data_IF_919056124756
#
_entry.id   IF_919056124756
#
_cell.length_a   1.000
_cell.length_b   1.000
_cell.length_c   1.000
_cell.angle_alpha   90.00
_cell.angle_beta   90.00
_cell.angle_gamma   90.00
#
_symmetry.space_group_name_H-M   'P 1'
#
loop_
_entity.id
_entity.type
_entity.pdbx_description
1 polymer ?
#
# COMPACT_ATOMS: atom_id res chain seq x y z
N UNK A 1 -27.25 44.18 23.82
CA UNK A 1 -27.77 43.47 23.50
C UNK A 1 -27.33 42.71 22.30
N UNK A 2 -25.93 42.91 21.49
CA UNK A 2 -24.98 42.01 20.83
C UNK A 2 -24.26 41.33 21.88
N UNK A 3 -23.76 41.59 22.74
CA UNK A 3 -22.82 41.02 23.88
C UNK A 3 -23.75 39.64 24.76
N UNK A 4 -25.03 39.72 24.39
CA UNK A 4 -26.28 38.58 25.50
C UNK A 4 -26.70 37.65 23.99
N UNK A 5 -26.55 38.49 22.68
CA UNK A 5 -26.76 37.21 21.64
C UNK A 5 -25.18 36.75 21.31
N UNK A 6 -24.80 36.88 21.30
CA UNK A 6 -23.01 36.51 21.19
C UNK A 6 -22.78 35.03 21.88
N UNK A 7 -23.42 35.58 23.49
CA UNK A 7 -23.50 34.15 24.58
C UNK A 7 -24.08 33.43 24.44
N UNK A 8 -25.52 33.58 24.24
CA UNK A 8 -26.36 32.47 23.56
C UNK A 8 -26.40 31.85 22.59
N UNK A 9 -25.65 32.59 21.28
CA UNK A 9 -24.98 31.47 20.43
C UNK A 9 -23.83 30.64 20.07
N UNK A 10 -22.88 31.58 21.60
CA UNK A 10 -21.93 30.49 22.02
C UNK A 10 -22.53 29.09 22.60
N UNK A 11 -23.62 29.85 23.88
CA UNK A 11 -23.80 28.33 24.49
C UNK A 11 -24.44 27.61 23.33
N UNK A 12 -25.05 27.93 22.32
CA UNK A 12 -26.28 27.17 21.21
C UNK A 12 -24.78 25.88 20.41
N UNK A 13 -23.90 26.21 20.48
CA UNK A 13 -22.51 25.80 19.36
C UNK A 13 -21.97 24.72 20.50
N UNK A 14 -21.78 25.31 22.15
CA UNK A 14 -21.34 24.41 22.87
C UNK A 14 -22.02 23.30 22.97
N UNK A 15 -23.59 23.32 23.29
CA UNK A 15 -24.86 22.52 23.53
C UNK A 15 -24.33 21.00 22.52
N UNK A 16 -24.72 19.77 23.26
CA UNK A 16 -24.44 18.79 23.29
C UNK A 16 -25.27 18.06 21.61
N UNK A 17 -26.56 18.45 21.71
CA UNK A 17 -27.15 18.43 20.13
C UNK A 17 -26.56 19.10 19.20
N UNK A 18 -26.18 20.16 19.26
CA UNK A 18 -25.11 20.97 18.12
C UNK A 18 -23.71 20.45 18.27
N UNK A 19 -23.03 19.93 19.12
CA UNK A 19 -22.21 18.70 18.49
C UNK A 19 -22.18 17.19 17.99
N UNK A 20 -23.48 16.92 18.35
CA UNK A 20 -23.85 15.80 17.57
C UNK A 20 -24.06 15.59 16.51
N UNK A 21 -24.91 16.92 16.24
CA UNK A 21 -25.07 17.45 14.61
C UNK A 21 -23.90 17.52 14.20
N UNK A 22 -22.80 18.39 14.36
CA UNK A 22 -21.69 18.57 13.96
C UNK A 22 -21.16 17.74 13.12
N UNK A 23 -20.77 16.75 14.29
CA UNK A 23 -20.45 15.34 14.07
C UNK A 23 -21.13 14.24 13.66
N UNK A 24 -22.21 14.98 13.30
CA UNK A 24 -22.31 13.35 12.46
C UNK A 24 -22.50 13.55 10.64
N UNK A 25 -22.37 12.53 9.84
CA UNK A 25 -21.47 12.19 8.58
C UNK A 25 -22.24 12.96 7.65
N UNK A 26 -21.36 12.81 6.56
CA UNK A 26 -22.51 13.57 5.54
C UNK A 26 -21.88 12.03 4.61
N UNK A 27 -21.30 11.55 4.74
CA UNK A 27 -20.80 9.95 4.02
C UNK A 27 -20.76 8.89 5.29
N UNK A 28 -21.39 7.80 4.73
CA UNK A 28 -21.10 6.46 6.27
C UNK A 28 -20.97 5.43 4.82
N UNK A 29 -19.96 4.94 4.85
CA UNK A 29 -19.44 3.53 4.42
C UNK A 29 -19.83 1.78 4.74
N UNK A 30 -20.35 1.05 4.39
CA UNK A 30 -20.46 -0.29 5.35
C UNK A 30 -20.27 -0.83 4.26
N UNK A 31 -20.03 -2.26 4.69
CA UNK A 31 -19.62 -3.45 4.17
C UNK A 31 -21.27 -4.33 4.23
N UNK A 32 -21.61 -4.80 3.47
CA UNK A 32 -23.10 -5.76 3.04
C UNK A 32 -23.13 -7.24 4.72
N UNK A 33 -24.04 -6.56 5.15
CA UNK A 33 -24.49 -7.55 6.56
C UNK A 33 -23.51 -6.96 7.65
N UNK A 34 -22.93 -5.38 7.24
CA UNK A 34 -22.59 -4.72 8.85
C UNK A 34 -23.85 -3.90 9.38
N UNK A 35 -23.85 -3.58 10.85
CA UNK A 35 -24.49 -2.51 11.43
C UNK A 35 -23.81 -1.48 11.95
N UNK A 36 -24.43 0.04 11.50
CA UNK A 36 -23.77 1.00 12.78
C UNK A 36 -24.88 1.83 13.58
N UNK A 37 -24.43 2.19 14.53
CA UNK A 37 -25.19 3.14 15.48
C UNK A 37 -24.70 4.97 15.35
N UNK A 38 -26.04 5.82 14.83
CA UNK A 38 -25.99 6.85 14.54
C UNK A 38 -26.22 8.12 15.65
N UNK A 39 -26.16 8.72 16.35
CA UNK A 39 -26.32 9.07 17.20
C UNK A 39 -26.65 11.00 17.30
N UNK A 40 -27.79 11.73 17.43
CA UNK A 40 -28.12 13.08 17.41
C UNK A 40 -28.54 13.40 18.61
N UNK A 41 -28.76 13.15 19.23
CA UNK A 41 -29.16 13.27 20.40
C UNK A 41 -30.29 14.79 20.85
N UNK A 42 -31.19 14.54 19.84
CA UNK A 42 -32.29 15.36 19.91
C UNK A 42 -33.67 15.40 20.24
N UNK A 43 -34.12 16.38 21.29
CA UNK A 43 -35.41 15.58 21.91
C UNK A 43 -36.30 15.87 20.87
N UNK A 44 -36.40 15.56 19.90
CA UNK A 44 -37.27 15.65 18.45
C UNK A 44 -37.41 14.43 17.61
N UNK A 45 -38.75 14.10 17.32
CA UNK A 45 -39.07 13.33 16.11
C UNK A 45 -38.42 13.78 14.69
N UNK A 46 -37.92 12.93 13.35
CA UNK A 46 -37.44 13.09 12.50
C UNK A 46 -38.34 12.11 11.52
N UNK A 47 -38.95 12.44 10.24
CA UNK A 47 -38.82 11.62 9.86
C UNK A 47 -37.77 11.01 8.72
N UNK A 48 -38.02 9.67 8.73
CA UNK A 48 -36.47 9.27 7.92
C UNK A 48 -36.94 8.78 6.44
N UNK A 49 -36.21 9.11 5.63
CA UNK A 49 -36.19 8.71 4.04
C UNK A 49 -35.09 8.08 3.58
N UNK A 50 -35.31 6.34 2.95
CA UNK A 50 -34.44 5.16 2.87
C UNK A 50 -34.90 4.82 1.94
N UNK A 51 -33.69 3.88 1.19
CA UNK A 51 -33.79 2.70 0.12
C UNK A 51 -33.78 1.53 1.37
N UNK A 52 -35.34 1.14 1.27
CA UNK A 52 -35.20 -0.01 2.20
C UNK A 52 -34.60 -1.52 1.54
N UNK A 53 -34.17 -1.92 0.17
CA UNK A 53 -33.36 -2.78 -0.05
C UNK A 53 -32.12 -2.78 -0.11
N UNK A 54 -31.41 -1.37 0.29
CA UNK A 54 -30.19 -1.05 0.31
C UNK A 54 -29.90 -1.09 2.17
N UNK A 55 -30.21 -0.36 3.18
CA UNK A 55 -30.27 -0.24 4.37
C UNK A 55 -31.66 -0.35 5.26
N UNK A 56 -31.37 -1.17 6.34
CA UNK A 56 -32.70 -1.42 7.17
C UNK A 56 -32.03 -0.46 8.28
N UNK A 57 -33.21 0.66 8.78
CA UNK A 57 -33.21 1.55 9.78
C UNK A 57 -33.76 0.92 11.01
N UNK A 58 -33.31 0.89 12.32
CA UNK A 58 -34.02 0.36 13.82
C UNK A 58 -34.90 -0.77 13.57
N UNK A 59 -34.16 -1.50 12.48
CA UNK A 59 -35.44 -2.71 12.40
C UNK A 59 -36.38 -2.80 11.42
N UNK A 60 -36.66 -1.46 10.88
CA UNK A 60 -37.39 -1.33 9.76
C UNK A 60 -36.78 -1.09 8.46
N UNK A 61 -37.30 -2.06 7.87
CA UNK A 61 -37.54 -1.91 5.93
C UNK A 61 -38.15 -1.29 5.47
N UNK A 62 -38.86 0.25 5.61
CA UNK A 62 -39.25 0.96 4.89
C UNK A 62 -38.84 1.93 4.53
N UNK A 63 -39.55 2.18 2.99
CA UNK A 63 -39.25 3.62 2.24
C UNK A 63 -39.10 5.26 3.37
N UNK A 64 -40.07 5.09 3.65
CA UNK A 64 -40.36 6.55 5.34
C UNK A 64 -40.89 6.11 6.37
N UNK A 65 -40.75 6.41 7.39
CA UNK A 65 -41.04 6.32 9.11
C UNK A 65 -40.99 7.47 9.71
N UNK A 66 -41.34 7.63 11.06
CA UNK A 66 -40.99 8.14 12.12
C UNK A 66 -39.75 7.54 13.29
N UNK A 67 -38.68 8.85 13.38
CA UNK A 67 -37.78 8.11 14.13
C UNK A 67 -37.46 9.46 15.82
N UNK A 68 -37.48 8.28 16.58
CA UNK A 68 -36.92 9.49 17.98
C UNK A 68 -35.05 9.81 17.93
N UNK A 69 -34.93 10.85 17.69
CA UNK A 69 -33.71 11.33 17.18
C UNK A 69 -32.89 11.78 18.97
N UNK A 70 -33.89 11.30 19.73
CA UNK A 70 -33.17 11.02 21.23
C UNK A 70 -32.65 9.91 21.44
N UNK A 71 -32.87 8.77 20.82
CA UNK A 71 -32.12 7.56 20.78
C UNK A 71 -31.20 7.47 19.50
N UNK A 72 -30.35 6.39 19.44
CA UNK A 72 -29.79 5.90 18.57
C UNK A 72 -30.21 5.75 17.64
N UNK A 73 -29.88 5.81 16.55
CA UNK A 73 -30.35 5.02 14.98
C UNK A 73 -29.61 4.27 14.48
N UNK A 74 -30.30 2.99 14.61
CA UNK A 74 -29.44 1.76 14.19
C UNK A 74 -29.23 1.24 12.64
N UNK A 75 -28.27 1.53 11.95
CA UNK A 75 -28.37 0.87 10.63
C UNK A 75 -27.71 0.24 10.37
N UNK A 76 -28.54 -0.92 9.62
CA UNK A 76 -27.83 -2.61 9.15
C UNK A 76 -28.34 -2.62 7.23
N UNK A 77 -27.04 -3.00 6.51
CA UNK A 77 -26.97 -3.10 5.84
C UNK A 77 -27.57 -4.42 5.14
N UNK A 78 -28.09 -4.25 4.19
CA UNK A 78 -28.88 -5.68 3.01
C UNK A 78 -28.09 -5.91 2.55
N UNK A 79 -28.52 -5.41 1.35
CA UNK A 79 -27.72 -5.24 -0.13
C UNK A 79 -26.48 -4.27 -0.70
N UNK A 80 -25.69 -4.59 -1.13
CA UNK A 80 -24.65 -3.35 -1.91
C UNK A 80 -25.31 -2.65 -2.75
N UNK A 81 -24.47 -1.34 -2.38
CA UNK A 81 -25.21 0.25 -3.69
C UNK A 81 -25.18 1.40 -2.80
N UNK A 82 -25.54 2.19 -3.25
CA UNK A 82 -25.71 3.37 -3.15
C UNK A 82 -27.41 3.76 -2.80
N UNK A 83 -27.43 4.60 -1.31
CA UNK A 83 -28.93 5.19 -1.07
C UNK A 83 -28.01 6.84 0.03
N UNK A 84 -29.31 7.98 -0.23
CA UNK A 84 -29.56 9.20 0.65
C UNK A 84 -30.42 8.09 2.22
N UNK A 85 -29.66 8.56 2.88
CA UNK A 85 -30.75 8.60 4.24
C UNK A 85 -30.71 10.22 4.61
N UNK A 86 -32.13 10.24 4.61
CA UNK A 86 -32.51 11.67 4.49
C UNK A 86 -33.19 11.81 5.81
N UNK A 87 -33.22 12.98 7.00
CA UNK A 87 -33.99 13.34 8.28
C UNK A 87 -34.65 14.53 8.05
N UNK A 88 -35.47 14.15 7.57
CA UNK A 88 -36.86 15.81 8.04
C UNK A 88 -37.52 16.28 9.56
N UNK A 89 -37.06 17.03 9.87
CA UNK A 89 -38.30 17.53 10.92
C UNK A 89 -39.73 17.82 10.84
N UNK A 90 -40.57 17.55 11.15
CA UNK A 90 -42.00 17.74 10.78
C UNK A 90 -42.29 17.31 9.48
N UNK A 91 -41.25 16.31 8.52
CA UNK A 91 -41.85 15.93 7.59
C UNK A 91 -41.24 17.12 6.16
N UNK A 92 -40.91 17.93 6.95
CA UNK A 92 -40.66 19.24 5.76
C UNK A 92 -39.58 20.11 5.66
N UNK A 93 -38.89 20.01 6.98
CA UNK A 93 -37.49 21.17 7.19
C UNK A 93 -36.95 19.94 6.89
N UNK A 94 -35.65 20.20 6.34
CA UNK A 94 -34.94 18.80 5.92
C UNK A 94 -33.61 19.15 6.81
N UNK A 95 -33.06 18.40 7.91
CA UNK A 95 -32.33 18.21 8.88
C UNK A 95 -30.89 17.98 8.32
N UNK A 96 -30.81 16.73 7.57
CA UNK A 96 -29.70 15.88 7.41
C UNK A 96 -29.93 15.42 6.29
N UNK A 97 -28.71 15.11 5.75
CA UNK A 97 -28.90 13.58 4.82
C UNK A 97 -27.44 13.54 4.58
N UNK A 98 -27.23 12.04 4.86
CA UNK A 98 -26.23 10.75 4.33
C UNK A 98 -26.14 10.49 3.66
N UNK A 99 -25.27 9.89 2.78
CA UNK A 99 -24.71 9.06 1.24
C UNK A 99 -24.14 8.24 2.17
N UNK A 100 -24.78 6.95 2.16
CA UNK A 100 -24.55 5.22 2.19
C UNK A 100 -24.14 4.75 1.61
N UNK A 101 -22.92 4.61 1.18
CA UNK A 101 -22.47 3.65 0.04
C UNK A 101 -22.11 1.95 0.95
N UNK A 102 -23.05 1.13 0.46
CA UNK A 102 -22.75 -0.24 0.94
C UNK A 102 -21.99 -1.29 0.14
N UNK A 103 -20.79 -1.62 0.39
CA UNK A 103 -20.31 -2.35 -0.25
C UNK A 103 -20.31 -4.20 -0.08
N UNK A 104 -20.19 -4.69 -1.33
CA UNK A 104 -19.65 -5.89 -1.23
C UNK A 104 -19.02 -6.81 0.50
N UNK A 105 -19.74 -7.67 0.82
CA UNK A 105 -18.79 -8.09 2.38
C UNK A 105 -17.31 -8.58 1.65
N UNK A 106 -16.71 -7.61 2.16
CA UNK A 106 -15.33 -8.07 1.80
C UNK A 106 -13.92 -8.50 2.73
N UNK A 107 -13.45 -10.13 2.67
CA UNK A 107 -12.33 -10.78 3.17
C UNK A 107 -11.33 -11.40 2.74
N UNK A 108 -10.17 -11.11 4.04
CA UNK A 108 -9.03 -11.64 3.23
C UNK A 108 -8.34 -12.50 4.25
N UNK A 109 -7.17 -13.51 3.64
CA UNK A 109 -6.83 -14.55 4.30
C UNK A 109 -5.54 -13.28 5.25
N UNK A 110 -5.49 -12.98 6.05
CA UNK A 110 -4.23 -12.40 6.75
C UNK A 110 -3.03 -13.69 6.23
N UNK A 111 -1.79 -12.87 6.12
CA UNK A 111 -0.62 -13.33 5.56
C UNK A 111 0.07 -13.18 7.01
N UNK A 112 1.60 -12.81 6.97
CA UNK A 112 2.51 -12.84 7.68
C UNK A 112 3.52 -13.19 7.30
N UNK A 113 3.36 -14.17 6.40
CA UNK A 113 4.71 -15.03 6.06
C UNK A 113 5.56 -14.05 5.31
N UNK A 114 7.49 -14.39 5.49
CA UNK A 114 8.50 -14.08 4.76
C UNK A 114 8.23 -14.08 3.81
N UNK A 115 8.55 -13.77 2.57
CA UNK A 115 8.54 -13.85 1.04
C UNK A 115 9.81 -13.86 0.38
N UNK A 116 10.62 -14.56 -0.31
CA UNK A 116 11.29 -13.71 -1.49
C UNK A 116 11.09 -13.27 -2.64
N UNK A 117 11.06 -12.11 -3.05
CA UNK A 117 10.79 -11.11 -3.86
C UNK A 117 11.84 -10.82 -4.96
N UNK A 118 11.74 -10.86 -6.04
CA UNK A 118 12.60 -10.93 -7.25
C UNK A 118 11.46 -10.15 -8.25
N UNK A 119 12.00 -9.04 -8.45
CA UNK A 119 11.52 -8.21 -9.44
C UNK A 119 12.54 -7.90 -10.92
N UNK A 120 12.24 -7.84 -11.77
CA UNK A 120 13.22 -7.66 -12.99
C UNK A 120 12.06 -6.58 -13.93
N UNK A 121 13.36 -5.53 -13.71
CA UNK A 121 12.57 -3.88 -14.36
C UNK A 121 11.81 -4.04 -15.60
N UNK A 122 11.24 -3.65 -16.11
CA UNK A 122 10.99 -3.25 -17.69
C UNK A 122 11.68 -2.50 -18.56
N UNK A 123 13.28 -2.40 -18.60
CA UNK A 123 14.21 -2.10 -18.79
C UNK A 123 15.21 -2.20 -18.00
N UNK A 124 16.01 -1.18 -18.76
CA UNK A 124 17.90 -1.60 -17.61
C UNK A 124 17.84 -0.24 -17.02
N UNK A 125 17.75 0.00 -15.78
CA UNK A 125 17.89 1.15 -14.70
C UNK A 125 19.20 1.52 -14.45
N UNK A 126 19.30 2.82 -14.61
CA UNK A 126 21.24 3.64 -14.28
C UNK A 126 21.21 4.04 -13.19
N UNK A 127 22.10 3.30 -12.78
CA UNK A 127 22.63 3.80 -11.50
C UNK A 127 23.81 4.25 -11.19
N UNK A 128 24.49 4.91 -11.86
CA UNK A 128 25.36 5.38 -11.73
C UNK A 128 26.31 5.47 -13.07
N UNK A 129 27.42 6.47 -13.24
CA UNK A 129 28.23 6.92 -14.04
C UNK A 129 29.96 5.93 -14.06
N UNK A 130 30.61 5.61 -14.79
CA UNK A 130 31.50 5.43 -14.79
C UNK A 130 32.71 6.14 -15.97
N UNK A 131 33.94 6.77 -15.61
CA UNK A 131 34.94 7.09 -16.44
C UNK A 131 35.43 5.91 -16.95
N UNK A 132 35.69 5.88 -18.09
CA UNK A 132 36.77 4.79 -19.19
C UNK A 132 37.97 5.97 -19.54
N UNK A 133 38.71 4.56 -19.55
CA UNK A 133 40.09 5.09 -19.99
C UNK A 133 40.36 4.80 -21.19
N UNK A 134 40.43 6.08 -22.11
CA UNK A 134 40.66 6.14 -23.27
C UNK A 134 42.18 5.97 -24.01
N UNK A 135 42.73 6.85 -22.84
CA UNK A 135 44.59 6.86 -22.95
C UNK A 135 44.97 7.20 -21.75
N UNK A 136 46.34 7.31 -21.50
CA UNK A 136 47.09 7.45 -20.09
C UNK A 136 46.34 8.53 -19.52
N UNK A 137 46.07 9.98 -19.69
CA UNK A 137 45.83 11.49 -19.28
C UNK A 137 44.59 11.52 -19.60
N UNK A 138 43.31 10.48 -20.56
CA UNK A 138 42.53 10.99 -21.22
C UNK A 138 41.34 10.04 -20.44
N UNK A 139 39.93 10.22 -19.76
CA UNK A 139 39.07 9.98 -19.10
C UNK A 139 37.96 10.55 -19.50
N UNK A 140 36.52 9.65 -20.08
CA UNK A 140 35.67 9.72 -20.93
C UNK A 140 34.40 8.89 -20.31
N UNK A 141 33.18 9.51 -19.92
CA UNK A 141 32.01 9.22 -19.79
C UNK A 141 31.45 9.30 -20.83
N UNK A 142 30.95 7.84 -21.67
CA UNK A 142 29.46 7.68 -22.70
C UNK A 142 28.26 8.47 -22.42
N UNK A 143 28.41 7.89 -21.18
CA UNK A 143 26.53 7.71 -20.25
C UNK A 143 26.25 9.71 -20.04
N UNK A 144 27.35 10.14 -19.40
CA UNK A 144 27.36 11.46 -19.38
C UNK A 144 27.35 12.07 -20.51
N UNK A 145 28.08 11.99 -21.21
CA UNK A 145 28.57 12.95 -22.25
C UNK A 145 26.72 12.57 -23.43
N UNK A 146 26.06 11.47 -23.30
CA UNK A 146 24.81 11.40 -23.54
C UNK A 146 23.83 11.77 -22.97
N UNK A 147 24.14 12.15 -21.80
CA UNK A 147 22.97 13.12 -21.14
C UNK A 147 22.47 11.86 -20.07
N UNK A 148 22.31 11.01 -20.06
CA UNK A 148 21.82 9.63 -19.66
C UNK A 148 21.90 10.09 -18.04
N UNK A 149 20.95 10.34 -17.18
CA UNK A 149 20.88 10.46 -16.05
C UNK A 149 20.58 9.36 -15.13
N UNK A 150 20.93 9.29 -13.97
CA UNK A 150 20.77 8.17 -12.84
C UNK A 150 19.29 8.14 -12.84
N UNK A 151 18.77 7.05 -12.32
CA UNK A 151 17.27 6.77 -12.68
C UNK A 151 16.66 6.76 -13.96
N UNK A 152 17.24 6.66 -15.03
CA UNK A 152 16.77 6.72 -16.26
C UNK A 152 16.81 4.64 -16.58
N UNK A 153 15.61 4.40 -17.30
CA UNK A 153 15.17 2.99 -17.80
C UNK A 153 15.47 2.95 -19.24
N UNK A 154 16.57 2.44 -19.31
CA UNK A 154 17.18 1.95 -20.78
C UNK A 154 15.64 1.02 -21.18
N UNK A 155 14.94 1.22 -21.88
CA UNK A 155 13.83 0.56 -22.53
C UNK A 155 14.24 -0.53 -23.96
N UNK A 156 14.87 0.22 -25.08
CA UNK A 156 15.64 -0.38 -26.06
C UNK A 156 16.98 -0.03 -26.35
N UNK A 157 17.63 -0.98 -27.12
CA UNK A 157 18.88 -0.26 -28.37
C UNK A 157 18.61 -0.68 -29.03
N UNK A 158 19.53 -0.11 -30.34
CA UNK A 158 19.17 0.10 -31.82
C UNK A 158 17.27 -1.10 -31.95
N UNK A 159 16.31 -0.08 -31.32
CA UNK A 159 15.32 -0.77 -31.67
C UNK A 159 14.59 -1.91 -31.15
N UNK A 160 15.62 -2.98 -30.44
CA UNK A 160 15.56 -3.96 -29.85
C UNK A 160 14.90 -3.49 -28.51
N UNK A 161 14.22 -4.07 -27.88
CA UNK A 161 13.88 -4.02 -26.33
C UNK A 161 14.53 -5.07 -25.35
N UNK A 162 14.97 -4.30 -24.27
CA UNK A 162 15.87 -4.39 -23.31
C UNK A 162 15.44 -4.13 -22.43
N UNK A 163 15.68 -5.81 -20.97
CA UNK A 163 15.59 -5.98 -19.89
C UNK A 163 16.32 -6.80 -19.16
N UNK A 164 17.95 -7.31 -19.71
CA UNK A 164 18.51 -8.03 -19.37
C UNK A 164 19.99 -7.43 -19.28
N UNK A 165 20.44 -7.29 -18.20
CA UNK A 165 21.65 -6.68 -18.67
C UNK A 165 23.06 -7.78 -19.42
N UNK A 166 22.29 -8.94 -19.54
CA UNK A 166 23.62 -10.02 -19.72
C UNK A 166 23.72 -9.75 -21.16
N UNK A 167 22.52 -8.85 -22.19
CA UNK A 167 22.66 -8.88 -23.70
C UNK A 167 23.29 -7.52 -23.80
N UNK A 168 23.50 -6.35 -23.11
CA UNK A 168 24.06 -5.60 -23.17
C UNK A 168 25.23 -5.57 -23.55
N UNK A 169 26.24 -6.17 -22.85
CA UNK A 169 27.69 -6.53 -22.75
C UNK A 169 27.74 -6.46 -24.56
N UNK A 170 27.44 -7.42 -25.36
CA UNK A 170 27.65 -8.06 -26.52
C UNK A 170 27.35 -6.96 -27.50
N UNK A 171 25.90 -6.52 -27.60
CA UNK A 171 25.27 -5.07 -28.17
C UNK A 171 26.36 -3.82 -27.77
N UNK A 172 26.97 -4.09 -26.86
CA UNK A 172 27.84 -2.97 -26.88
C UNK A 172 29.16 -2.87 -27.65
N UNK A 173 29.85 -4.26 -27.18
CA UNK A 173 31.03 -4.82 -28.00
C UNK A 173 31.13 -4.50 -29.35
N UNK A 174 29.98 -5.41 -30.10
CA UNK A 174 29.91 -5.10 -31.19
C UNK A 174 29.89 -3.58 -32.06
N UNK A 175 28.85 -2.95 -31.62
CA UNK A 175 28.74 -1.42 -31.53
C UNK A 175 29.92 -0.75 -31.78
N UNK A 176 31.05 -1.31 -30.77
CA UNK A 176 32.01 -0.20 -30.80
C UNK A 176 33.28 -1.14 -31.37
N UNK A 177 33.26 -2.21 -32.01
CA UNK A 177 33.67 -2.54 -32.76
C UNK A 177 33.78 -2.24 -34.08
N UNK A 178 32.53 -1.73 -34.52
CA UNK A 178 32.13 -1.37 -36.15
C UNK A 178 32.02 0.32 -35.55
N UNK A 179 32.73 0.68 -35.02
CA UNK A 179 32.69 2.34 -34.52
C UNK A 179 31.34 3.10 -34.51
N UNK A 180 30.11 2.62 -34.48
CA UNK A 180 28.98 2.72 -34.47
C UNK A 180 28.16 3.05 -33.09
N UNK A 181 27.41 4.52 -32.97
CA UNK A 181 26.64 4.86 -31.82
C UNK A 181 25.28 3.53 -31.81
N UNK A 182 25.12 3.69 -30.35
CA UNK A 182 24.31 2.76 -30.43
C UNK A 182 22.66 3.79 -30.11
N UNK A 183 21.74 3.75 -30.59
CA UNK A 183 20.48 4.44 -30.70
C UNK A 183 19.69 3.82 -28.93
N UNK A 184 19.33 4.81 -28.05
CA UNK A 184 18.67 4.05 -27.07
C UNK A 184 16.96 5.18 -26.82
N UNK A 185 15.92 3.87 -26.09
CA UNK A 185 15.18 4.47 -25.79
C UNK A 185 15.41 4.54 -24.18
N UNK A 186 15.13 5.79 -23.44
CA UNK A 186 15.16 5.71 -22.34
C UNK A 186 13.74 6.12 -21.57
N UNK A 187 13.30 5.82 -20.67
CA UNK A 187 12.15 6.63 -19.73
C UNK A 187 12.57 7.62 -18.64
N UNK A 188 12.32 8.33 -18.92
CA UNK A 188 12.48 9.41 -17.56
C UNK A 188 11.05 9.82 -17.10
N UNK A 189 10.76 9.93 -15.72
CA UNK A 189 9.47 10.15 -15.31
C UNK A 189 8.01 10.05 -16.11
N UNK A 190 8.37 8.82 -16.21
CA UNK A 190 6.70 8.80 -17.77
C UNK A 190 7.23 9.03 -18.68
N UNK A 191 8.16 10.12 -19.37
CA UNK A 191 8.37 10.38 -20.74
C UNK A 191 9.13 9.69 -21.32
N UNK A 192 9.12 9.13 -22.83
CA UNK A 192 10.16 9.13 -23.68
C UNK A 192 11.00 9.26 -24.17
N UNK A 193 12.54 9.45 -23.85
CA UNK A 193 13.27 10.31 -24.40
C UNK A 193 14.41 9.59 -24.87
N UNK A 194 14.59 9.93 -26.84
CA UNK A 194 15.59 9.31 -27.63
C UNK A 194 16.92 9.52 -27.31
N UNK A 195 17.61 9.38 -27.09
CA UNK A 195 19.22 9.08 -26.78
C UNK A 195 20.36 8.59 -27.60
N UNK A 196 21.65 8.65 -28.31
CA UNK A 196 22.68 8.56 -28.94
C UNK A 196 23.45 8.04 -27.47
N UNK A 197 24.16 7.21 -28.32
CA UNK A 197 25.70 7.00 -26.84
C UNK A 197 26.45 5.92 -28.06
N UNK A 198 28.06 6.13 -27.54
CA UNK A 198 28.87 5.87 -28.45
C UNK A 198 29.74 5.06 -27.31
N UNK A 199 30.05 4.02 -27.75
CA UNK A 199 31.00 2.88 -26.77
C UNK A 199 32.10 3.53 -26.71
N UNK A 200 32.82 3.69 -25.74
CA UNK A 200 34.64 4.32 -25.69
C UNK A 200 34.97 2.48 -25.49
N UNK A 201 36.34 2.45 -25.99
CA UNK A 201 37.43 1.84 -25.69
C UNK A 201 37.93 1.87 -24.63
N UNK A 202 37.94 1.20 -23.42
CA UNK A 202 38.90 0.92 -22.32
C UNK A 202 40.15 0.44 -22.91
N UNK A 203 41.27 0.90 -22.45
CA UNK A 203 42.76 1.02 -22.47
C UNK A 203 43.22 -0.22 -21.05
N UNK A 204 42.67 0.01 -20.22
CA UNK A 204 42.64 -0.45 -19.41
C UNK A 204 42.19 -2.17 -19.33
N UNK A 205 41.06 -2.13 -19.15
CA UNK A 205 40.03 -3.74 -19.69
C UNK A 205 40.13 -3.99 -20.98
N UNK A 206 40.61 -3.55 -22.12
CA UNK A 206 40.66 -4.26 -22.97
C UNK A 206 39.21 -3.80 -23.61
N UNK A 207 38.22 -3.47 -23.56
CA UNK A 207 36.95 -3.80 -23.54
C UNK A 207 36.12 -2.41 -23.87
N UNK A 208 35.30 -2.27 -25.00
CA UNK A 208 33.90 -1.15 -25.10
C UNK A 208 33.04 -1.26 -23.71
N UNK A 209 32.94 0.27 -23.55
CA UNK A 209 32.57 0.60 -22.62
C UNK A 209 31.42 1.92 -22.49
N UNK A 210 29.84 1.72 -21.94
CA UNK A 210 29.37 3.00 -22.01
C UNK A 210 29.39 3.75 -20.82
N UNK A 211 30.44 3.41 -19.88
CA UNK A 211 30.38 4.16 -18.37
C UNK A 211 29.40 4.55 -17.77
N UNK A 212 28.57 3.61 -18.01
CA UNK A 212 27.54 3.63 -16.74
C UNK A 212 27.24 2.24 -16.18
N UNK A 213 26.59 2.04 -14.79
CA UNK A 213 26.70 1.23 -13.83
C UNK A 213 25.21 1.14 -14.18
N UNK A 214 24.77 -0.10 -13.99
CA UNK A 214 23.33 -0.39 -14.91
C UNK A 214 22.92 -1.73 -13.81
N UNK A 215 21.42 -1.95 -13.99
CA UNK A 215 21.06 -2.77 -13.05
C UNK A 215 19.45 -3.00 -14.28
N UNK A 216 19.07 -4.40 -13.74
CA UNK A 216 17.79 -5.23 -14.52
C UNK A 216 17.22 -5.83 -13.58
N UNK A 217 17.39 -5.88 -11.87
CA UNK A 217 16.26 -6.41 -11.09
C UNK A 217 16.92 -5.72 -9.79
N UNK A 218 15.96 -6.12 -8.72
CA UNK A 218 16.10 -6.27 -7.59
C UNK A 218 15.82 -7.66 -6.63
N UNK A 219 16.28 -7.99 -5.45
CA UNK A 219 15.83 -9.01 -4.91
C UNK A 219 15.90 -8.54 -3.13
N UNK A 220 15.02 -8.96 -2.75
CA UNK A 220 14.81 -8.32 -1.01
C UNK A 220 13.76 -9.86 -0.43
N UNK A 221 13.77 -9.23 0.64
CA UNK A 221 12.80 -10.06 1.95
C UNK A 221 11.63 -8.91 2.56
N UNK A 222 9.98 -9.64 2.03
CA UNK A 222 9.19 -9.16 2.56
C UNK A 222 8.33 -9.80 3.44
N UNK A 223 7.36 -9.37 3.81
CA UNK A 223 5.94 -9.84 4.21
C UNK A 223 4.43 -10.06 3.60
N UNK A 224 4.03 -11.60 3.30
CA UNK A 224 2.92 -11.45 2.83
C UNK A 224 2.11 -10.81 3.52
N UNK A 225 1.22 -9.60 2.82
CA UNK A 225 0.06 -9.16 3.71
C UNK A 225 -0.93 -9.41 4.23
N UNK A 226 -1.71 -10.16 2.91
CA UNK A 226 -3.20 -10.15 2.64
C UNK A 226 -3.23 -11.25 1.33
N UNK A 227 -4.31 -12.34 1.43
CA UNK A 227 -4.23 -13.08 0.31
C UNK A 227 -5.90 -13.05 -0.25
N UNK A 228 -6.60 -12.55 -0.74
CA UNK A 228 -7.98 -12.13 -1.07
C UNK A 228 -8.69 -13.39 -2.20
N UNK A 229 -9.12 -14.54 -1.71
CA UNK A 229 -9.15 -15.68 -2.01
C UNK A 229 -10.21 -15.88 -3.34
N UNK A 230 -11.55 -14.88 -3.29
CA UNK A 230 -12.59 -14.58 -4.37
C UNK A 230 -11.93 -14.21 -5.74
N UNK A 231 -10.65 -13.27 -5.45
CA UNK A 231 -10.29 -12.90 -6.69
C UNK A 231 -8.84 -12.92 -7.13
N UNK A 232 -8.24 -14.42 -6.21
CA UNK A 232 -7.06 -15.05 -6.59
C UNK A 232 -6.12 -14.04 -6.37
N UNK A 233 -5.90 -12.74 -5.34
CA UNK A 233 -5.33 -11.40 -5.52
C UNK A 233 -4.33 -11.31 -4.46
N UNK A 234 -3.42 -11.12 -4.15
CA UNK A 234 -2.38 -10.95 -3.00
C UNK A 234 -1.64 -9.51 -2.83
N UNK A 235 -1.58 -8.99 -1.44
CA UNK A 235 -0.48 -7.79 -1.27
C UNK A 235 0.34 -7.88 -0.44
N UNK A 236 1.14 -7.03 -0.43
CA UNK A 236 3.13 -7.29 0.06
C UNK A 236 3.74 -6.01 0.54
N UNK A 237 4.83 -6.18 1.37
CA UNK A 237 5.19 -4.84 2.30
C UNK A 237 5.06 -3.57 2.53
N UNK A 238 3.41 -3.23 1.68
CA UNK A 238 3.08 -1.91 2.49
C UNK A 238 3.69 -1.05 1.56
N UNK A 239 5.08 -1.10 1.36
CA UNK A 239 5.35 0.09 -0.08
C UNK A 239 6.27 -0.33 -0.83
N UNK A 240 6.68 1.05 -1.70
CA UNK A 240 7.17 0.73 -3.03
C UNK A 240 8.64 0.30 -3.43
N UNK A 241 8.85 -0.40 -3.52
CA UNK A 241 10.33 -1.02 -4.14
C UNK A 241 11.20 -0.29 -4.90
N UNK A 242 12.48 0.38 -4.26
CA UNK A 242 13.26 1.55 -5.01
C UNK A 242 14.35 0.63 -5.19
N UNK A 243 15.11 1.09 -6.16
CA UNK A 243 16.85 0.78 -6.72
C UNK A 243 17.25 1.76 -5.16
N UNK A 244 18.42 0.97 -4.76
CA UNK A 244 18.99 1.21 -3.51
C UNK A 244 19.99 2.59 -3.65
N UNK A 245 20.40 2.65 -4.90
CA UNK A 245 21.48 3.75 -5.09
C UNK A 245 20.76 5.17 -5.74
N UNK A 246 19.42 4.57 -6.49
CA UNK A 246 18.60 5.80 -6.82
C UNK A 246 17.78 5.99 -6.32
N UNK A 247 17.29 5.58 -5.47
CA UNK A 247 15.99 5.79 -4.88
C UNK A 247 14.29 5.50 -6.18
N UNK A 248 14.93 5.13 -7.08
CA UNK A 248 13.92 5.36 -8.47
C UNK A 248 13.30 3.96 -8.11
N UNK A 249 11.40 4.10 -8.23
CA UNK A 249 10.73 2.83 -8.22
C UNK A 249 10.76 2.27 -9.34
N UNK A 250 10.84 0.96 -9.03
CA UNK A 250 11.22 -0.15 -9.83
C UNK A 250 10.17 -0.63 -10.97
N UNK A 251 9.99 0.36 -12.17
CA UNK A 251 8.80 -0.09 -12.77
C UNK A 251 8.89 -1.83 -13.66
N UNK A 252 8.04 -2.62 -13.31
CA UNK A 252 7.83 -4.04 -13.26
C UNK A 252 7.65 -4.79 -14.32
N UNK A 253 8.53 -5.26 -15.23
CA UNK A 253 8.59 -5.90 -16.37
C UNK A 253 7.93 -7.72 -16.20
N UNK A 254 8.82 -7.91 -15.16
CA UNK A 254 8.51 -9.12 -14.77
C UNK A 254 8.84 -9.57 -13.28
N UNK A 255 8.06 -10.59 -12.76
CA UNK A 255 8.58 -10.55 -11.12
C UNK A 255 7.75 -11.82 -10.70
N UNK A 256 8.57 -12.33 -9.73
CA UNK A 256 7.99 -13.37 -8.59
C UNK A 256 8.41 -13.65 -7.07
N UNK A 257 6.82 -13.81 -6.30
CA UNK A 257 6.83 -14.31 -4.80
C UNK A 257 7.46 -15.25 -4.63
N UNK A 258 8.20 -16.06 -4.07
CA UNK A 258 8.89 -17.37 -3.44
C UNK A 258 9.29 -17.79 -2.37
N UNK A 259 8.89 -19.21 -1.33
CA UNK A 259 9.14 -18.93 -0.49
C UNK A 259 10.61 -18.18 0.40
N UNK A 260 10.37 -18.12 1.55
CA UNK A 260 11.65 -17.73 2.44
C UNK A 260 11.83 -18.32 4.13
N UNK A 261 12.90 -18.22 4.77
CA UNK A 261 12.81 -19.57 5.78
C UNK A 261 13.95 -18.27 6.53
N UNK A 262 13.29 -17.51 7.73
CA UNK A 262 13.85 -16.91 8.44
C UNK A 262 14.95 -17.78 9.16
N UNK A 263 16.08 -16.93 8.69
CA UNK A 263 17.78 -18.09 9.98
C UNK A 263 17.50 -17.28 11.01
N UNK A 264 17.63 -16.00 11.17
CA UNK A 264 18.41 -15.82 12.34
C UNK A 264 17.60 -13.34 12.00
N UNK A 265 17.60 -13.32 13.28
CA UNK A 265 17.18 -11.38 13.01
C UNK A 265 18.46 -10.53 13.47
N UNK A 266 19.06 -9.73 12.91
CA UNK A 266 20.08 -8.84 13.29
C UNK A 266 19.30 -7.57 14.05
N UNK A 267 18.93 -7.39 15.63
CA UNK A 267 18.23 -6.67 16.08
C UNK A 267 18.72 -5.17 15.70
N UNK A 268 17.08 -4.62 15.80
CA UNK A 268 17.34 -2.65 15.64
C UNK A 268 17.82 -2.16 17.04
N UNK A 269 18.62 -1.25 16.94
CA UNK A 269 18.86 0.04 17.90
C UNK A 269 18.63 1.06 17.38
N UNK A 270 18.63 2.13 18.19
CA UNK A 270 18.59 3.33 18.34
C UNK A 270 19.70 4.17 17.38
N UNK A 271 19.32 4.23 16.21
CA UNK A 271 19.53 4.97 14.70
C UNK A 271 20.37 4.01 13.66
N UNK A 272 20.06 2.36 14.19
CA UNK A 272 20.58 1.63 13.22
C UNK A 272 19.26 0.64 12.81
N UNK A 273 18.44 0.21 11.56
CA UNK A 273 17.10 -0.56 12.16
C UNK A 273 18.24 -1.92 11.35
N UNK A 274 17.19 -2.67 12.29
CA UNK A 274 17.81 -4.21 12.20
C UNK A 274 17.35 -4.66 10.97
N UNK A 275 17.49 -6.09 10.81
CA UNK A 275 16.83 -6.76 9.62
C UNK A 275 17.39 -8.33 9.66
N UNK A 276 15.22 -8.72 8.91
CA UNK A 276 15.46 -10.05 8.97
C UNK A 276 16.49 -11.44 7.91
N UNK A 277 16.97 -11.64 8.35
CA UNK A 277 18.23 -12.76 7.55
C UNK A 277 17.87 -14.01 7.37
N UNK A 278 16.89 -14.09 5.82
CA UNK A 278 16.54 -15.34 5.14
C UNK A 278 17.19 -15.92 4.18
N UNK A 279 17.20 -17.07 3.59
CA UNK A 279 17.01 -17.15 2.54
C UNK A 279 16.03 -18.03 2.01
N UNK A 280 16.22 -18.04 0.19
CA UNK A 280 15.22 -17.97 -0.26
C UNK A 280 14.96 -19.84 -0.26
N UNK A 281 13.70 -19.92 -0.39
CA UNK A 281 13.45 -21.61 0.36
C UNK A 281 12.81 -21.85 -1.24
N UNK A 282 12.85 -23.35 -1.98
CA UNK A 282 12.45 -23.90 -2.87
C UNK A 282 12.05 -22.61 -3.79
N UNK A 283 13.21 -22.67 -4.19
CA UNK A 283 13.45 -20.97 -5.35
C UNK A 283 13.04 -21.99 -6.86
N UNK A 284 12.09 -22.77 -7.12
CA UNK A 284 11.55 -23.96 -7.86
C UNK A 284 9.81 -23.51 -7.86
N UNK A 285 9.40 -23.79 -6.59
CA UNK A 285 8.15 -23.37 -6.21
C UNK A 285 7.53 -21.61 -5.99
N UNK A 286 7.15 -21.23 -7.12
CA UNK A 286 6.94 -19.66 -6.79
C UNK A 286 5.38 -19.91 -6.43
N UNK A 287 5.34 -18.72 -5.54
CA UNK A 287 3.79 -18.31 -4.58
C UNK A 287 2.69 -17.75 -5.71
N UNK A 288 3.74 -16.63 -6.32
CA UNK A 288 2.67 -15.99 -7.34
C UNK A 288 3.61 -15.15 -7.97
N UNK A 289 3.27 -14.36 -8.92
CA UNK A 289 3.55 -13.07 -9.74
C UNK A 289 3.67 -11.42 -9.24
N UNK A 290 4.59 -11.02 -9.57
CA UNK A 290 4.01 -9.51 -9.49
C UNK A 290 3.73 -8.26 -10.52
N UNK A 291 2.68 -7.66 -10.22
CA UNK A 291 2.26 -6.87 -11.83
C UNK A 291 2.03 -5.87 -11.28
N UNK A 292 2.36 -5.24 -10.29
CA UNK A 292 2.30 -4.03 -9.54
C UNK A 292 3.35 -4.03 -8.69
N UNK A 293 3.88 -2.41 -8.58
CA UNK A 293 4.62 -1.89 -7.42
C UNK A 293 4.64 -0.85 -7.31
N UNK A 294 3.88 -0.84 -6.00
CA UNK A 294 2.95 0.87 -5.60
C UNK A 294 3.57 1.54 -4.39
N UNK A 295 2.65 2.90 -4.43
CA UNK A 295 3.09 3.48 -2.81
C UNK A 295 2.74 2.16 -1.71
N UNK A 296 1.98 1.99 -1.93
CA UNK A 296 1.05 0.82 -0.84
C UNK A 296 1.76 -0.51 -0.61
N UNK A 297 2.84 -0.95 -1.62
CA UNK A 297 3.26 -2.63 -2.16
C UNK A 297 3.67 -3.05 -3.42
N UNK A 298 3.73 -4.18 -3.55
CA UNK A 298 3.38 -5.39 -4.19
C UNK A 298 2.22 -6.27 -4.11
N UNK A 299 1.72 -6.10 -5.54
CA UNK A 299 0.50 -6.81 -5.67
C UNK A 299 0.73 -7.54 -7.01
N UNK A 300 -0.03 -8.84 -7.34
CA UNK A 300 0.08 -9.61 -8.01
C UNK A 300 -1.24 -10.82 -7.84
N UNK A 301 -1.06 -12.06 -8.88
CA UNK A 301 -1.71 -13.05 -8.23
C UNK A 301 -1.16 -14.43 -7.72
N UNK A 302 -1.51 -14.70 -7.02
CA UNK A 302 -1.39 -16.30 -6.06
C UNK A 302 -2.37 -17.49 -6.51
N UNK A 303 -1.28 -18.90 -6.43
CA UNK A 303 -2.68 -19.43 -7.35
C UNK A 303 -3.17 -20.25 -6.28
N UNK A 304 -2.18 -20.45 -4.93
CA UNK A 304 -2.64 -21.00 -3.81
C UNK A 304 -2.88 -20.35 -2.64
N UNK A 305 -3.69 -19.93 -1.46
CA UNK A 305 -3.83 -19.47 -0.44
C UNK A 305 -2.33 -19.77 0.45
N UNK A 306 -2.19 -18.95 0.98
CA UNK A 306 -0.43 -19.15 1.65
C UNK A 306 -0.20 -20.02 2.93
N UNK A 307 0.54 -21.18 2.61
CA UNK A 307 0.60 -21.74 3.37
C UNK A 307 1.20 -21.59 4.94
N UNK A 308 1.57 -22.18 5.79
CA UNK A 308 2.14 -21.54 7.22
C UNK A 308 1.27 -20.45 7.65
N UNK A 309 0.14 -20.12 7.43
CA UNK A 309 -0.82 -18.85 8.13
C UNK A 309 -1.12 -19.10 9.21
N UNK A 310 -1.41 -18.19 10.17
CA UNK A 310 -1.81 -18.37 11.72
C UNK A 310 -3.38 -18.53 11.57
N UNK A 311 -3.81 -17.86 10.27
CA UNK A 311 -5.54 -17.95 10.38
C UNK A 311 -5.35 -18.56 8.76
N UNK A 312 -6.21 -19.40 8.18
CA UNK A 312 -6.87 -19.98 7.32
C UNK A 312 -8.06 -19.82 6.88
N UNK A 313 -8.69 -18.74 7.99
CA UNK A 313 -9.90 -18.58 7.41
C UNK A 313 -10.15 -16.86 7.18
N UNK A 314 -10.99 -16.33 5.99
CA UNK A 314 -10.83 -15.32 5.58
C UNK A 314 -11.60 -13.88 6.79
N UNK A 315 -11.03 -13.10 6.93
CA UNK A 315 -11.36 -12.12 7.81
C UNK A 315 -12.05 -10.72 7.40
N UNK A 316 -13.01 -10.15 7.83
CA UNK A 316 -13.12 -8.82 7.83
C UNK A 316 -12.31 -7.90 7.51
N UNK A 317 -12.50 -6.81 6.44
CA UNK A 317 -11.59 -5.84 6.51
C UNK A 317 -12.17 -4.47 7.28
N UNK A 318 -11.60 -3.98 7.33
CA UNK A 318 -11.74 -2.51 8.27
C UNK A 318 -11.75 -0.83 7.20
N UNK A 319 -12.77 0.05 7.08
CA UNK A 319 -11.71 0.99 6.52
C UNK A 319 -11.03 1.70 7.72
N UNK A 320 -11.00 2.95 7.22
CA UNK A 320 -9.83 3.86 8.00
C UNK A 320 -10.68 4.66 9.02
N UNK A 321 -11.75 4.91 8.30
CA UNK A 321 -12.60 5.30 9.80
C UNK A 321 -13.01 4.76 10.70
N UNK A 322 -13.10 3.29 11.00
CA UNK A 322 -13.11 2.14 11.71
C UNK A 322 -11.92 1.74 12.77
N UNK A 323 -10.55 2.12 11.91
CA UNK A 323 -9.67 2.08 12.94
C UNK A 323 -9.51 3.20 13.85
N UNK A 324 -9.17 2.44 15.46
CA UNK A 324 -9.19 3.20 16.75
C UNK A 324 -7.37 3.44 17.12
N UNK A 325 -7.65 4.49 18.14
CA UNK A 325 -5.91 4.50 18.69
C UNK A 325 -6.21 2.88 19.55
N UNK A 326 -5.03 2.28 20.06
CA UNK A 326 -5.52 1.36 21.40
C UNK A 326 -5.10 0.19 20.47
N UNK A 327 -5.46 -1.08 21.98
CA UNK A 327 -4.45 -2.20 21.32
C UNK A 327 -5.04 -3.01 19.95
N UNK A 328 -3.60 -3.59 19.59
CA UNK A 328 -4.07 -4.63 18.08
C UNK A 328 -2.99 -5.66 18.29
N UNK A 329 -2.65 -6.33 16.61
CA UNK A 329 -1.69 -7.60 16.86
C UNK A 329 -1.00 -7.03 15.64
N UNK A 330 -0.15 -7.74 15.08
CA UNK A 330 0.60 -7.96 13.94
C UNK A 330 0.72 -9.45 13.81
N UNK A 331 0.69 -9.78 12.47
CA UNK A 331 1.11 -11.04 12.35
C UNK A 331 2.94 -11.18 11.53
N UNK A 332 3.84 -11.62 12.03
CA UNK A 332 5.13 -11.76 11.10
C UNK A 332 5.98 -12.96 12.12
N UNK A 333 6.89 -13.28 10.93
CA UNK A 333 7.41 -14.50 11.35
C UNK A 333 9.18 -14.33 11.78
N UNK A 334 9.21 -14.24 12.85
CA UNK A 334 11.27 -13.90 13.62
C UNK A 334 11.60 -15.26 13.15
N UNK A 335 11.30 -16.42 13.07
CA UNK A 335 12.05 -17.59 13.23
C UNK A 335 11.92 -18.66 11.80
N UNK A 336 12.04 -19.25 11.35
CA UNK A 336 11.80 -20.39 10.37
C UNK A 336 10.67 -20.03 9.41
N UNK A 337 9.94 -20.50 9.10
CA UNK A 337 8.35 -19.88 8.64
C UNK A 337 7.18 -20.06 9.24
N UNK A 338 6.97 -19.59 10.37
CA UNK A 338 6.27 -19.75 11.45
C UNK A 338 5.41 -18.41 11.35
N UNK A 339 4.44 -18.27 11.52
CA UNK A 339 3.61 -16.99 11.70
C UNK A 339 3.16 -17.13 12.68
N UNK A 340 3.46 -16.21 13.38
CA UNK A 340 2.83 -16.14 14.99
C UNK A 340 2.52 -14.33 14.85
N UNK A 341 1.65 -14.36 16.48
CA UNK A 341 0.85 -12.87 17.03
C UNK A 341 1.74 -12.34 17.51
N UNK A 342 1.62 -10.95 17.21
CA UNK A 342 2.65 -10.11 18.27
C UNK A 342 1.86 -8.60 18.84
N UNK A 343 1.64 -8.94 20.42
CA UNK A 343 0.80 -7.64 20.69
C UNK A 343 1.24 -5.73 20.32
N UNK A 344 0.53 -5.26 19.79
CA UNK A 344 1.04 -3.86 19.68
C UNK A 344 -0.39 -2.99 20.04
N UNK A 345 0.18 -1.72 19.85
CA UNK A 345 -0.75 -0.28 20.23
C UNK A 345 -0.46 0.52 19.18
N UNK A 346 -1.90 0.72 18.50
CA UNK A 346 -2.07 1.82 17.65
C UNK A 346 -1.98 3.13 18.24
N UNK A 347 -0.86 3.85 18.35
CA UNK A 347 -0.79 5.10 18.93
C UNK A 347 -1.49 6.27 18.18
N UNK A 348 -1.51 6.26 16.84
CA UNK A 348 -2.29 7.62 16.67
C UNK A 348 -2.96 7.30 15.47
N UNK A 349 -3.78 7.35 15.07
CA UNK A 349 -4.66 6.81 13.25
C UNK A 349 -5.00 8.45 12.94
N UNK A 350 -4.13 8.40 11.55
CA UNK A 350 -4.16 9.65 10.80
C UNK A 350 -5.58 9.38 10.12
N UNK A 351 -6.53 10.63 9.67
CA UNK A 351 -7.54 10.99 9.07
C UNK A 351 -6.83 11.49 7.12
N UNK A 352 -7.34 10.34 6.77
CA UNK A 352 -7.24 10.65 5.19
C UNK A 352 -8.47 10.43 4.33
N UNK A 353 -8.76 11.05 3.48
CA UNK A 353 -9.43 11.40 2.45
C UNK A 353 -9.18 11.03 1.45
N UNK A 354 -8.22 10.91 0.97
CA UNK A 354 -7.25 10.66 -0.07
C UNK A 354 -5.77 9.54 0.27
N UNK A 355 -5.37 8.38 -0.36
CA UNK A 355 -4.28 7.64 0.51
C UNK A 355 -3.33 8.18 -0.21
N UNK A 356 -3.01 7.60 1.48
CA UNK A 356 -1.51 8.06 1.75
C UNK A 356 -0.78 6.76 2.64
N UNK A 357 0.48 7.02 2.62
CA UNK A 357 1.41 5.68 3.15
C UNK A 357 1.28 5.55 4.38
N UNK A 358 1.20 7.17 5.50
CA UNK A 358 0.86 6.93 6.35
C UNK A 358 -0.20 7.39 7.11
N UNK A 359 -0.71 5.85 7.43
CA UNK A 359 -2.53 5.70 7.80
C UNK A 359 -2.09 6.13 9.62
N UNK A 360 -1.24 5.25 10.46
CA UNK A 360 -1.21 5.08 11.53
C UNK A 360 0.05 5.33 11.87
N UNK A 361 0.35 5.42 13.39
CA UNK A 361 1.49 4.96 14.14
C UNK A 361 1.06 3.93 14.80
N UNK A 362 2.02 3.03 14.72
CA UNK A 362 2.09 1.59 15.74
C UNK A 362 3.44 1.75 16.97
N UNK A 363 2.97 1.00 17.55
CA UNK A 363 3.95 0.60 18.90
C UNK A 363 4.01 -0.86 19.40
N UNK A 364 5.07 -1.53 18.94
CA UNK A 364 5.66 -2.65 19.83
C UNK A 364 5.35 -2.92 20.90
N UNK A 365 4.16 -3.51 21.47
CA UNK A 365 4.58 -3.73 23.21
C UNK A 365 4.06 -5.12 23.69
N UNK A 366 4.63 -6.52 22.58
CA UNK A 366 5.23 -7.71 22.71
C UNK A 366 6.15 -7.85 23.52
N UNK A 367 7.00 -8.44 24.43
CA UNK A 367 7.95 -8.41 25.04
C UNK A 367 9.00 -9.16 24.26
N UNK A 368 8.11 -10.14 23.97
CA UNK A 368 8.61 -11.57 23.36
C UNK A 368 9.35 -11.06 21.76
N UNK A 369 8.50 -10.00 21.30
CA UNK A 369 8.95 -9.77 19.86
C UNK A 369 10.17 -8.48 20.23
N UNK A 370 10.00 -7.65 21.12
CA UNK A 370 10.99 -6.64 21.63
C UNK A 370 12.63 -7.36 22.04
N UNK A 371 12.61 -8.44 22.72
CA UNK A 371 13.77 -9.30 23.05
C UNK A 371 14.28 -9.50 21.70
N UNK A 372 13.42 -10.25 20.91
CA UNK A 372 14.08 -11.15 19.77
C UNK A 372 14.62 -10.32 18.54
N UNK A 373 14.15 -9.01 18.59
CA UNK A 373 14.09 -7.96 17.22
C UNK A 373 14.73 -6.48 17.87
N UNK A 374 14.72 -6.05 18.96
CA UNK A 374 14.99 -4.82 19.16
C UNK A 374 13.42 -3.73 18.87
N UNK A 375 12.76 -4.19 17.99
CA UNK A 375 11.57 -3.22 17.53
C UNK A 375 11.20 -3.63 16.11
N UNK A 376 10.41 -2.96 15.29
CA UNK A 376 10.29 -2.96 13.91
C UNK A 376 11.65 -3.42 13.04
N UNK A 377 12.31 -4.63 12.41
CA UNK A 377 13.24 -4.35 11.42
C UNK A 377 12.93 -4.55 10.54
N UNK A 378 13.32 -4.67 9.14
CA UNK A 378 13.69 -4.71 8.13
C UNK A 378 13.08 -6.23 7.85
N UNK A 379 12.16 -6.27 6.74
CA UNK A 379 11.88 -7.33 6.19
C UNK A 379 9.94 -8.08 7.05
N UNK A 380 10.04 -6.92 7.94
CA UNK A 380 8.76 -6.89 8.54
C UNK A 380 7.46 -6.06 8.05
N UNK A 381 8.36 -5.04 6.72
CA UNK A 381 7.10 -4.37 6.35
C UNK A 381 6.29 -5.11 5.40
N UNK A 382 4.77 -5.09 5.63
CA UNK A 382 3.82 -5.98 4.91
C UNK A 382 3.11 -7.01 6.37
N UNK A 383 3.75 -6.46 7.60
CA UNK A 383 3.21 -7.53 8.35
C UNK A 383 1.55 -7.13 8.34
N UNK A 384 0.94 -7.91 8.66
CA UNK A 384 -0.54 -7.76 8.97
C UNK A 384 -1.14 -6.98 9.63
N UNK A 385 -1.99 -6.22 10.18
CA UNK A 385 -2.82 -5.37 11.81
C UNK A 385 -3.99 -5.38 11.31
N UNK A 386 -4.16 -6.44 12.63
CA UNK A 386 -5.70 -6.85 13.37
C UNK A 386 -5.71 -6.31 14.19
N UNK A 387 -7.40 -5.47 14.15
CA UNK A 387 -7.71 -4.94 15.43
C UNK A 387 -9.28 -5.41 15.85
N UNK A 388 -9.87 -5.84 16.98
CA UNK A 388 -10.84 -6.17 16.61
C UNK A 388 -11.31 -7.22 15.60
N UNK A 389 -11.07 -8.18 15.38
CA UNK A 389 -11.36 -8.84 14.97
C UNK A 389 -11.32 -8.70 13.42
N UNK A 390 -10.95 -7.75 12.86
CA UNK A 390 -10.84 -7.50 11.56
C UNK A 390 -9.50 -6.83 11.22
N UNK A 391 -9.11 -6.62 10.09
CA UNK A 391 -7.64 -6.51 9.09
C UNK A 391 -7.74 -5.42 8.97
N UNK A 392 -6.93 -4.21 9.61
CA UNK A 392 -6.38 -2.67 9.44
C UNK A 392 -6.23 -2.09 8.62
N UNK A 393 -4.53 -2.93 8.49
CA UNK A 393 -3.61 -2.27 7.62
C UNK A 393 -2.25 -3.50 7.99
N UNK A 394 -1.32 -2.96 7.58
CA UNK A 394 0.23 -3.75 7.14
C UNK A 394 1.18 -2.67 8.05
N UNK A 395 2.22 -2.88 8.15
CA UNK A 395 3.16 -2.62 9.16
C UNK A 395 4.48 -2.09 7.56
N UNK A 396 4.68 -0.76 7.64
CA UNK A 396 5.10 -0.06 6.48
C UNK A 396 7.21 0.01 6.94
N UNK A 397 7.12 1.05 7.34
CA UNK A 397 8.12 1.78 8.07
C UNK A 397 8.35 2.23 9.56
N UNK A 398 9.71 1.82 9.56
CA UNK A 398 9.87 2.36 11.73
C UNK A 398 10.76 3.57 11.34
N UNK A 399 10.61 4.11 12.76
CA UNK A 399 11.44 5.36 12.97
C UNK A 399 12.72 4.88 13.38
N UNK A 400 13.67 6.04 12.86
CA UNK A 400 14.95 6.39 12.81
C UNK A 400 15.45 6.22 14.80
N UNK A 401 14.77 7.02 15.02
CA UNK A 401 14.80 7.41 16.45
C UNK A 401 14.54 6.38 17.58
N UNK A 402 13.43 5.86 17.15
CA UNK A 402 12.55 4.68 18.03
C UNK A 402 12.08 3.61 17.35
N UNK A 403 12.87 2.71 17.19
CA UNK A 403 12.67 1.14 16.77
C UNK A 403 11.89 0.37 16.86
N UNK A 404 11.05 0.84 18.23
CA UNK A 404 9.88 0.00 18.73
C UNK A 404 8.31 0.68 17.95
N UNK A 405 8.51 1.95 17.38
CA UNK A 405 7.61 2.41 16.67
C UNK A 405 7.55 2.77 15.30
N UNK A 406 6.92 2.63 14.51
CA UNK A 406 6.31 2.68 13.12
C UNK A 406 5.56 3.10 12.28
N UNK A 407 5.02 2.70 11.59
CA UNK A 407 3.89 3.81 10.42
C UNK A 407 3.15 2.44 10.10
N UNK A 408 2.22 2.48 9.63
CA UNK A 408 1.23 1.31 8.68
C UNK A 408 0.52 2.46 8.18
N UNK A 409 -0.26 1.30 6.84
CA UNK A 409 -0.96 2.10 5.67
C UNK A 409 -2.20 1.26 6.05
N UNK A 410 -3.52 1.70 5.69
CA UNK A 410 -4.85 1.07 5.84
C UNK A 410 -4.54 -0.43 5.12
N UNK A 411 -5.00 -1.10 5.12
CA UNK A 411 -5.67 -2.11 4.22
C UNK A 411 -6.64 -1.90 3.08
N UNK A 412 -7.00 -0.77 3.07
CA UNK A 412 -8.18 0.05 2.30
C UNK A 412 -7.12 0.47 1.09
N UNK A 413 -6.04 1.19 1.10
CA UNK A 413 -5.33 1.63 -0.26
C UNK A 413 -4.54 0.65 -0.26
N UNK A 414 -4.18 -0.86 -0.14
CA UNK A 414 -3.98 -1.86 -0.64
C UNK A 414 -4.54 -2.80 -1.45
N UNK A 415 -5.76 -2.70 -0.61
CA UNK A 415 -6.97 -3.45 -1.76
C UNK A 415 -7.10 -3.07 -2.86
N UNK A 416 -7.56 -1.15 -3.02
CA UNK A 416 -7.38 -0.34 -3.81
C UNK A 416 -6.79 -0.77 -5.09
N UNK A 417 -5.34 -0.78 -4.54
CA UNK A 417 -3.93 -1.05 -5.52
C UNK A 417 -3.95 -2.41 -6.40
N UNK A 418 -4.30 -3.04 -5.21
CA UNK A 418 -4.68 -4.43 -5.98
C UNK A 418 -6.03 -4.99 -6.50
N UNK A 419 -6.66 -4.15 -6.84
CA UNK A 419 -7.92 -3.93 -8.34
C UNK A 419 -9.21 -4.68 -7.28
N UNK A 420 -9.17 -4.86 -6.00
CA UNK A 420 -9.97 -5.66 -5.51
C UNK A 420 -11.04 -4.31 -4.91
N UNK A 421 -12.31 -4.78 -5.90
CA UNK A 421 -13.54 -3.20 -5.65
C UNK A 421 -13.57 -2.61 -4.25
N UNK A 422 -12.60 -1.39 -4.45
CA UNK A 422 -13.45 -0.90 -2.90
C UNK A 422 -14.37 0.26 -3.29
N UNK A 423 -14.81 0.66 -4.86
CA UNK A 423 -15.39 1.99 -5.02
C UNK A 423 -15.69 1.40 -6.23
N UNK A 424 -17.83 1.58 -6.30
CA UNK A 424 -18.65 1.25 -7.16
C UNK A 424 -18.23 2.25 -8.47
N UNK A 425 -17.72 3.58 -8.13
CA UNK A 425 -17.64 4.65 -9.15
C UNK A 425 -16.17 4.45 -9.99
N UNK A 426 -15.29 3.38 -9.63
CA UNK A 426 -14.47 3.21 -10.26
C UNK A 426 -14.44 2.50 -11.48
N UNK A 427 -15.77 1.87 -11.79
CA UNK A 427 -16.35 1.08 -13.00
C UNK A 427 -16.31 1.79 -14.56
N UNK A 428 -16.70 3.39 -13.88
CA UNK A 428 -16.47 4.56 -14.57
C UNK A 428 -15.57 4.72 -15.90
N UNK A 429 -14.27 5.16 -15.04
CA UNK A 429 -12.86 5.77 -15.11
C UNK A 429 -12.23 4.21 -15.81
N UNK A 430 -12.24 3.49 -15.98
CA UNK A 430 -11.33 2.02 -16.11
C UNK A 430 -12.23 2.00 -17.64
N UNK A 431 -13.01 2.79 -17.99
CA UNK A 431 -13.42 2.53 -19.58
C UNK A 431 -12.98 3.51 -20.60
N UNK A 432 -12.57 4.59 -19.54
CA UNK A 432 -11.70 6.40 -20.13
C UNK A 432 -10.17 6.45 -19.84
N UNK A 433 -9.45 5.43 -20.20
CA UNK A 433 -8.18 5.45 -20.06
C UNK A 433 -7.53 4.48 -21.51
#
# INVERSE_FOLDING_TARGET
>A
MGLILVFFVCLGCISTPFQCFASFPDELRLFTGQGRELRLSMPVHAQVTVDPDIVKVNGVARHSFQVDLNRPISLESNHSGETKLQLRLFGKIPLKTVRVNVMPDLKVIPGGQTIGVKIKSDGIMVVGHHLVTVAPDKKVSPGEEAKIQIGDLITSIDGAYINDVTKVADIVKKAGEQNKPLALKIRRNNQQIDAEIRPAFDTFDKAYRLGLYIRDSAAGVGTLTFYAPDQGVYGALGHVITDMDTQTPISVGDGQIVHSNVTSIAKSQNGEPGEKRAHFFNESKVLGNIEKNTSFGIFGKMYDAPDHGLAKEAIPVAFAEEVKEGPAQIYTVVSGQKVEKFDIEVVHVSKQDFPATKGMVIKITDPRLLEKTGGIVQGMSGSPIIQNGKMIGAVTHVFVNDPTSGYGCFIEWMLQDAGVVLNPNEKQNLKAG
#
